data_IF_082824077578
#
_entry.id   IF_082824077578
#
_cell.length_a   1.000
_cell.length_b   1.000
_cell.length_c   1.000
_cell.angle_alpha   90.00
_cell.angle_beta   90.00
_cell.angle_gamma   90.00
#
_symmetry.space_group_name_H-M   'P 1'
#
loop_
_entity.id
_entity.type
_entity.pdbx_description
1 polymer ?
#
# COMPACT_ATOMS: atom_id res chain seq x y z
N UNK A 1 4.57 -13.81 10.04
CA UNK A 1 4.09 -14.53 8.81
C UNK A 1 2.87 -14.28 8.64
N UNK A 2 2.20 -13.62 7.45
CA UNK A 2 0.38 -13.50 7.71
C UNK A 2 0.56 -14.00 5.71
N UNK A 3 -0.73 -14.19 5.81
CA UNK A 3 -1.38 -14.22 4.33
C UNK A 3 -1.56 -13.71 3.93
N UNK A 4 -1.24 -12.63 2.61
CA UNK A 4 -2.51 -11.54 1.74
C UNK A 4 -3.73 -11.13 2.63
N UNK A 5 -4.43 -12.09 2.69
CA UNK A 5 -5.91 -12.10 3.48
C UNK A 5 -6.26 -11.53 4.62
N UNK A 6 -5.08 -11.90 5.75
CA UNK A 6 -4.86 -11.26 7.22
C UNK A 6 -4.98 -9.55 7.28
N UNK A 7 -4.59 -8.76 5.86
CA UNK A 7 -4.78 -7.48 5.74
C UNK A 7 -5.51 -6.74 4.89
N UNK A 8 -6.60 -5.70 5.12
CA UNK A 8 -6.67 -5.20 4.29
C UNK A 8 -6.23 -3.52 4.19
N UNK A 9 -7.11 -3.18 3.24
CA UNK A 9 -6.95 -1.64 2.62
C UNK A 9 -7.60 -0.49 2.30
N UNK A 10 -7.78 0.56 2.88
CA UNK A 10 -8.51 1.27 1.82
C UNK A 10 -7.46 3.11 1.05
N UNK A 11 -7.50 3.44 0.04
CA UNK A 11 -6.79 4.15 -0.27
C UNK A 11 -8.11 5.23 -0.66
N UNK A 12 -7.89 6.47 -0.35
CA UNK A 12 -8.97 7.79 -1.16
C UNK A 12 -8.17 9.07 -1.14
N UNK A 13 -8.44 9.78 -2.52
CA UNK A 13 -7.61 10.69 -2.46
C UNK A 13 -8.26 12.06 -1.35
N UNK A 14 -9.64 12.09 -1.27
CA UNK A 14 -9.61 12.75 -0.30
C UNK A 14 -10.91 11.91 1.19
N UNK A 15 -10.09 12.20 2.46
CA UNK A 15 -11.06 11.38 3.34
C UNK A 15 -11.51 12.60 4.70
N UNK A 16 -12.70 12.31 4.52
CA UNK A 16 -13.33 13.79 5.35
C UNK A 16 -12.51 14.07 6.82
N UNK A 17 -12.66 12.81 7.51
CA UNK A 17 -11.87 13.17 8.93
C UNK A 17 -10.70 13.48 9.07
N UNK A 18 -9.44 13.33 8.10
CA UNK A 18 -8.60 13.70 7.87
C UNK A 18 -7.93 15.04 7.18
N UNK A 19 -9.05 15.51 6.30
CA UNK A 19 -8.70 16.13 5.44
C UNK A 19 -7.98 16.00 4.33
N UNK A 20 -7.36 15.07 3.94
CA UNK A 20 -6.22 15.34 3.19
C UNK A 20 -6.27 13.37 2.14
N UNK A 21 -5.62 13.52 1.19
CA UNK A 21 -5.99 12.13 0.76
C UNK A 21 -4.85 10.88 1.91
N UNK A 22 -5.52 9.81 1.86
CA UNK A 22 -4.87 9.00 3.04
C UNK A 22 -5.02 7.12 2.57
N UNK A 23 -4.29 6.26 3.30
CA UNK A 23 -4.19 5.31 2.79
C UNK A 23 -4.40 4.38 4.41
N UNK A 24 -5.24 3.90 4.55
CA UNK A 24 -5.79 3.00 5.59
C UNK A 24 -5.48 1.34 5.52
N UNK A 25 -4.56 1.17 6.47
CA UNK A 25 -4.06 -0.38 6.14
C UNK A 25 -4.74 -0.98 7.76
N UNK A 26 -5.58 -1.92 7.89
CA UNK A 26 -6.00 -2.49 8.68
C UNK A 26 -5.90 -3.99 8.90
N UNK A 27 -5.44 -4.76 9.90
CA UNK A 27 -6.21 -6.57 10.26
C UNK A 27 -7.41 -6.80 9.81
N UNK A 28 -7.29 -7.61 9.01
CA UNK A 28 -8.85 -8.36 8.44
C UNK A 28 -9.13 -9.52 9.38
N UNK A 29 -8.35 -9.50 10.50
CA UNK A 29 -9.32 -10.42 11.69
C UNK A 29 -10.55 -9.47 12.51
N UNK A 30 -11.41 -9.70 13.19
CA UNK A 30 -12.40 -8.58 14.05
C UNK A 30 -12.02 -8.31 15.04
N UNK A 31 -11.47 -7.47 15.83
CA UNK A 31 -10.90 -7.02 16.77
C UNK A 31 -9.48 -6.90 16.78
N UNK A 32 -8.64 -7.14 15.64
CA UNK A 32 -7.43 -6.69 15.81
C UNK A 32 -6.89 -8.18 15.95
N UNK A 33 -5.40 -8.49 15.52
CA UNK A 33 -4.55 -9.43 16.00
C UNK A 33 -3.21 -9.00 16.18
N UNK A 34 -3.24 -7.54 15.46
CA UNK A 34 -2.03 -7.16 15.83
C UNK A 34 -0.78 -6.86 14.16
N UNK A 35 -1.40 -7.55 13.27
CA UNK A 35 -0.75 -7.41 12.04
C UNK A 35 -0.20 -5.57 11.79
N UNK A 36 -1.10 -4.91 11.86
CA UNK A 36 -0.75 -3.82 11.33
C UNK A 36 -0.39 -2.60 12.32
N UNK A 37 -0.36 -3.37 13.90
CA UNK A 37 0.79 -2.56 15.01
C UNK A 37 2.10 -2.93 14.76
N UNK A 38 2.28 -3.98 14.06
CA UNK A 38 3.49 -4.66 13.85
C UNK A 38 4.46 -3.78 12.65
N UNK A 39 2.94 -3.76 11.51
CA UNK A 39 3.29 -3.17 10.42
C UNK A 39 3.57 -1.56 10.41
N UNK A 40 3.06 -1.11 11.53
CA UNK A 40 3.24 0.50 11.53
C UNK A 40 4.63 0.73 12.67
N UNK A 41 4.84 -0.11 13.69
CA UNK A 41 6.19 0.01 14.43
C UNK A 41 7.84 -0.49 13.17
N UNK A 42 7.15 -1.59 11.93
CA UNK A 42 8.01 -1.34 10.80
C UNK A 42 7.95 -1.02 9.76
N UNK A 43 7.31 0.62 9.73
CA UNK A 43 6.76 0.93 8.39
C UNK A 43 7.94 1.38 7.61
N UNK A 44 8.69 2.29 7.73
CA UNK A 44 10.20 2.86 7.16
C UNK A 44 10.24 1.48 6.27
N UNK A 45 11.15 0.38 7.01
CA UNK A 45 11.71 -1.08 6.05
C UNK A 45 10.40 -1.35 5.23
N UNK A 46 9.18 -1.24 5.72
CA UNK A 46 7.87 -1.79 4.39
C UNK A 46 8.16 -0.80 3.21
N UNK A 47 8.15 0.45 3.53
CA UNK A 47 8.26 1.48 2.27
C UNK A 47 9.21 1.51 1.59
N UNK A 48 10.68 1.06 1.83
CA UNK A 48 11.87 0.73 1.33
C UNK A 48 11.47 -0.30 0.50
N UNK A 49 11.08 -2.03 1.18
CA UNK A 49 10.62 -2.76 0.30
C UNK A 49 9.61 -2.24 -0.90
N UNK A 50 8.62 -1.65 -0.43
CA UNK A 50 7.53 -1.33 -1.85
C UNK A 50 8.11 -0.69 -2.79
N UNK A 51 9.44 0.30 -2.25
CA UNK A 51 9.66 1.27 -3.50
C UNK A 51 10.83 0.04 -3.92
N UNK A 52 11.68 -0.77 -3.37
CA UNK A 52 12.40 -1.40 -4.19
C UNK A 52 11.58 -2.69 -5.39
N UNK A 53 10.58 -3.05 -4.59
CA UNK A 53 9.18 -3.82 -4.92
C UNK A 53 9.22 -3.03 -6.69
N UNK A 54 8.43 -1.94 -6.96
CA UNK A 54 8.35 -1.55 -7.68
C UNK A 54 9.01 -0.52 -8.72
N UNK A 55 9.82 -0.19 -8.16
CA UNK A 55 11.07 0.36 -8.74
C UNK A 55 12.46 -1.01 -9.76
N UNK A 56 12.50 -1.92 -8.87
CA UNK A 56 12.90 -3.45 -10.08
C UNK A 56 12.18 -3.70 -10.60
N UNK A 57 10.92 -3.50 -10.73
CA UNK A 57 9.83 -4.46 -11.61
C UNK A 57 10.03 -4.20 -12.92
N UNK A 58 10.40 -4.81 -14.24
CA UNK A 58 10.43 -4.60 -15.61
C UNK A 58 9.41 -4.02 -16.43
N UNK A 59 8.23 -4.04 -15.81
CA UNK A 59 6.96 -3.46 -16.42
C UNK A 59 7.12 -2.10 -16.60
N UNK A 60 6.46 -1.69 -17.59
CA UNK A 60 6.45 -0.31 -18.23
C UNK A 60 5.24 0.43 -17.38
N UNK A 61 4.02 0.37 -17.01
CA UNK A 61 2.81 1.17 -16.35
C UNK A 61 2.49 0.21 -15.08
N UNK A 62 2.72 -0.58 -14.71
CA UNK A 62 2.34 -1.84 -13.52
C UNK A 62 1.68 -2.89 -13.76
N UNK A 63 1.97 -4.04 -13.02
CA UNK A 63 1.57 -5.44 -13.17
C UNK A 63 1.19 -6.29 -12.46
N UNK A 64 0.54 -7.31 -11.86
CA UNK A 64 0.32 -8.25 -10.73
C UNK A 64 1.55 -8.34 -9.96
N UNK A 65 3.09 -8.41 -10.48
CA UNK A 65 4.36 -8.05 -9.91
C UNK A 65 4.41 -7.05 -8.78
N UNK A 66 3.68 -5.93 -9.10
CA UNK A 66 4.54 -4.83 -8.50
C UNK A 66 3.27 -3.93 -7.64
N UNK A 67 2.12 -3.16 -8.68
CA UNK A 67 0.80 -2.52 -8.63
C UNK A 67 -0.21 -3.21 -7.97
N UNK A 68 -0.20 -3.63 -9.31
CA UNK A 68 -1.86 -4.53 -9.12
C UNK A 68 -1.89 -5.58 -7.79
N UNK A 69 -2.99 -5.69 -7.46
CA UNK A 69 -3.67 -6.06 -6.10
C UNK A 69 -4.87 -7.21 -6.83
N UNK A 70 -4.59 -8.67 -6.65
CA UNK A 70 -6.28 -9.24 -6.79
C UNK A 70 -6.87 -9.10 -6.03
N UNK A 71 -7.17 -8.27 -4.89
CA UNK A 71 -8.32 -7.50 -4.32
C UNK A 71 -8.51 -6.51 -4.39
N UNK A 72 -7.65 -5.58 -5.06
CA UNK A 72 -8.25 -4.26 -5.60
C UNK A 72 -10.09 -4.26 -6.20
N UNK A 73 -11.08 -3.62 -5.76
CA UNK A 73 -12.39 -3.67 -6.06
C UNK A 73 -12.74 -2.69 -7.37
N UNK A 74 -11.67 -2.14 -7.42
CA UNK A 74 -11.80 -1.03 -9.19
C UNK A 74 -11.22 -1.66 -10.03
N UNK A 75 -10.66 -3.03 -10.54
CA UNK A 75 -10.51 -3.72 -11.25
C UNK A 75 -8.87 -3.26 -12.04
N UNK A 76 -7.91 -2.81 -10.79
CA UNK A 76 -6.44 -2.29 -10.94
C UNK A 76 -6.49 -0.74 -11.96
N UNK A 77 -7.62 -0.14 -12.05
CA UNK A 77 -7.99 1.12 -12.26
C UNK A 77 -8.39 2.08 -11.83
N UNK A 78 -7.87 2.84 -11.48
CA UNK A 78 -6.50 3.81 -11.86
C UNK A 78 -4.77 4.14 -11.31
N UNK A 79 -4.88 2.74 -11.52
CA UNK A 79 -2.99 2.15 -10.77
C UNK A 79 -2.34 3.19 -11.62
N UNK A 80 -1.17 3.92 -11.13
CA UNK A 80 -0.32 4.16 -11.77
C UNK A 80 1.42 3.99 -10.79
N UNK A 81 2.45 3.01 -12.12
CA UNK A 81 3.54 2.93 -11.21
C UNK A 81 4.51 3.89 -10.95
N UNK A 82 4.77 4.62 -11.55
CA UNK A 82 5.92 6.04 -11.17
C UNK A 82 4.74 7.13 -10.15
N UNK A 83 3.78 7.25 -10.50
CA UNK A 83 3.12 7.74 -9.35
C UNK A 83 3.47 7.34 -8.10
N UNK A 84 3.19 5.49 -7.69
CA UNK A 84 3.54 4.63 -6.86
C UNK A 84 4.85 5.44 -5.99
N UNK A 85 6.11 5.44 -6.96
CA UNK A 85 7.14 5.76 -6.95
C UNK A 85 7.69 7.02 -6.54
N UNK A 86 6.70 7.78 -6.75
CA UNK A 86 6.90 9.09 -6.36
C UNK A 86 6.21 9.32 -4.98
N UNK A 87 5.28 8.77 -4.85
CA UNK A 87 4.44 8.64 -3.66
C UNK A 87 5.48 7.83 -2.67
N UNK A 88 5.72 7.02 -3.08
CA UNK A 88 6.64 6.50 -1.21
C UNK A 88 7.82 6.95 -1.30
N UNK A 89 8.76 8.08 -2.14
CA UNK A 89 9.83 8.49 -1.96
C UNK A 89 9.25 10.08 -1.30
N UNK A 90 8.17 10.34 -1.54
CA UNK A 90 7.54 11.25 -0.09
C UNK A 90 7.82 10.97 1.12
N UNK A 91 6.88 9.82 1.25
CA UNK A 91 6.48 9.35 3.16
C UNK A 91 7.83 9.16 3.44
N UNK A 92 9.32 8.54 2.32
CA UNK A 92 10.50 8.62 3.13
C UNK A 92 10.83 9.69 4.30
N UNK A 93 10.60 10.80 3.20
CA UNK A 93 11.11 12.21 3.44
C UNK A 93 10.45 13.64 3.86
N UNK A 94 8.91 12.58 4.74
CA UNK A 94 8.79 13.40 6.05
C UNK A 94 8.65 12.91 6.75
#
# INVERSE_FOLDING_TARGET
MCDRWDIGGLSTAFHHQTGRPTVFIYDGHPGGVGITRAGFDAFERLVEDAMRLISECPCRAGCPSCVQSPKCGNLNEPLNKNGAVELLRRVQDA
#
